data_IF_160361596063
#
_entry.id   IF_160361596063
#
_cell.length_a   1.000
_cell.length_b   1.000
_cell.length_c   1.000
_cell.angle_alpha   90.00
_cell.angle_beta   90.00
_cell.angle_gamma   90.00
#
_symmetry.space_group_name_H-M   'P 1'
#
loop_
_entity.id
_entity.type
_entity.pdbx_description
1 polymer ?
#
# COMPACT_ATOMS: atom_id res chain seq x y z
N UNK A 1 10.05 2.86 10.20
CA UNK A 1 9.09 3.02 9.51
C UNK A 1 9.10 4.36 8.97
N UNK A 2 8.50 3.89 7.62
CA UNK A 2 8.78 5.49 6.50
C UNK A 2 6.99 6.36 6.85
N UNK A 3 7.08 7.21 6.63
CA UNK A 3 6.12 8.46 7.05
C UNK A 3 5.70 8.94 5.41
N UNK A 4 4.60 9.53 4.85
CA UNK A 4 4.40 9.95 3.72
C UNK A 4 4.30 11.19 4.20
N UNK A 5 4.76 12.40 3.74
CA UNK A 5 4.56 13.79 3.80
C UNK A 5 4.05 14.44 2.80
N UNK A 6 3.05 15.59 3.09
CA UNK A 6 2.23 16.38 2.71
C UNK A 6 1.67 15.14 0.93
N UNK A 7 0.76 14.47 1.59
CA UNK A 7 -0.31 13.28 1.34
C UNK A 7 -0.98 13.89 0.26
N UNK A 8 -1.22 13.71 -0.99
CA UNK A 8 -2.38 14.44 -1.66
C UNK A 8 -3.54 13.85 -1.39
N UNK A 9 -4.52 14.79 -1.73
CA UNK A 9 -6.04 14.35 -1.02
C UNK A 9 -6.62 13.36 -1.25
N UNK A 10 -6.31 12.21 -2.41
CA UNK A 10 -6.89 11.81 -2.71
C UNK A 10 -6.53 10.03 -1.96
N UNK A 11 -5.65 10.27 -1.36
CA UNK A 11 -4.82 8.82 -0.08
C UNK A 11 -5.44 9.69 1.28
N UNK A 12 -6.00 8.21 2.17
CA UNK A 12 -6.38 8.31 3.27
C UNK A 12 -5.30 7.89 4.30
N UNK A 13 -4.72 8.55 4.72
CA UNK A 13 -3.91 8.00 5.81
C UNK A 13 -4.53 7.09 6.70
N UNK A 14 -3.28 6.19 8.11
CA UNK A 14 -4.00 6.08 9.13
C UNK A 14 -2.81 6.07 10.19
N UNK A 15 -2.91 7.49 10.48
CA UNK A 15 -1.65 8.19 11.39
C UNK A 15 -0.87 8.54 10.10
N UNK A 16 0.52 8.05 10.08
CA UNK A 16 1.68 8.64 9.52
C UNK A 16 2.16 7.60 8.39
N UNK A 17 0.98 6.59 8.09
CA UNK A 17 1.12 5.64 6.95
C UNK A 17 -0.33 5.51 6.01
N UNK A 18 0.15 5.06 4.74
CA UNK A 18 -0.94 5.07 3.54
C UNK A 18 -1.88 4.17 4.17
N UNK A 19 -3.24 3.96 4.35
CA UNK A 19 -4.05 3.18 4.63
C UNK A 19 -4.26 2.87 3.23
N UNK A 20 -4.25 1.14 3.36
CA UNK A 20 -4.71 0.48 2.01
C UNK A 20 -5.14 -0.98 2.61
N UNK A 21 -6.08 -1.72 1.90
CA UNK A 21 -6.73 -3.03 2.20
C UNK A 21 -5.76 -3.66 2.29
N UNK A 22 -6.05 -5.18 2.30
CA UNK A 22 -5.43 -6.61 2.54
C UNK A 22 -4.68 -6.79 1.39
N UNK A 23 -4.88 -6.52 0.15
CA UNK A 23 -4.15 -6.64 -0.72
C UNK A 23 -3.10 -5.38 -1.20
N UNK A 24 -2.95 -4.52 -0.32
CA UNK A 24 -2.25 -2.92 -0.48
C UNK A 24 -2.84 -2.02 -1.14
N UNK A 25 -4.29 -1.93 -1.69
CA UNK A 25 -4.85 -0.62 -2.68
C UNK A 25 -5.03 0.11 -1.39
N UNK A 26 -4.70 1.55 -2.34
CA UNK A 26 -5.17 2.50 -1.38
C UNK A 26 -6.69 3.01 -1.88
N UNK A 27 -6.80 4.14 -0.93
CA UNK A 27 -8.09 5.04 -1.33
C UNK A 27 -7.94 5.45 -2.80
N UNK A 28 -6.90 5.54 -4.02
CA UNK A 28 -6.74 5.63 -5.13
C UNK A 28 -7.10 4.66 -5.65
N UNK A 29 -8.24 4.38 -6.74
CA UNK A 29 -8.57 3.02 -6.93
C UNK A 29 -7.54 2.65 -8.11
N UNK A 30 -6.46 2.98 -8.22
CA UNK A 30 -4.81 2.93 -9.45
C UNK A 30 -4.05 2.75 -8.71
N UNK A 31 -3.75 3.05 -7.12
CA UNK A 31 -2.90 2.49 -6.58
C UNK A 31 -2.51 2.11 -5.42
N UNK A 32 -1.79 1.40 -5.27
CA UNK A 32 -0.94 0.24 -4.33
C UNK A 32 0.09 0.99 -3.24
N UNK A 33 -0.22 0.18 -2.46
CA UNK A 33 1.06 0.33 -1.13
C UNK A 33 1.21 -0.63 -0.40
N UNK A 34 2.76 -0.80 -0.36
CA UNK A 34 3.50 -2.31 0.80
C UNK A 34 4.35 -1.46 1.50
N UNK A 35 4.78 -2.48 2.14
CA UNK A 35 6.26 -2.16 3.17
C UNK A 35 6.04 -1.32 4.37
N UNK A 36 7.01 -0.59 4.67
CA UNK A 36 7.28 0.32 5.93
C UNK A 36 6.08 1.59 5.80
N UNK A 37 6.00 1.80 4.43
CA UNK A 37 5.27 3.38 4.10
C UNK A 37 3.31 2.82 4.61
N UNK A 38 3.05 1.45 4.12
CA UNK A 38 1.56 1.17 4.13
C UNK A 38 1.17 0.59 5.40
N UNK A 39 0.17 0.84 6.05
CA UNK A 39 -0.81 0.54 7.42
C UNK A 39 -0.26 -1.08 7.34
N UNK A 40 0.09 -1.38 8.61
CA UNK A 40 0.63 -2.50 9.04
C UNK A 40 1.60 -3.25 8.17
N UNK A 41 2.51 -2.22 7.68
CA UNK A 41 3.76 -2.38 6.80
C UNK A 41 4.72 -2.75 8.52
N UNK A 42 5.49 -3.62 8.72
CA UNK A 42 6.60 -3.75 9.39
C UNK A 42 7.80 -3.45 8.98
N UNK A 43 8.87 -3.20 9.70
CA UNK A 43 10.25 -2.64 9.04
C UNK A 43 10.99 -3.43 8.88
N UNK A 44 10.67 -4.71 7.88
CA UNK A 44 10.81 -6.09 7.95
C UNK A 44 10.64 -5.96 6.36
N UNK A 45 11.84 -6.47 5.43
CA UNK A 45 12.16 -6.88 4.19
C UNK A 45 11.41 -7.83 3.65
N UNK A 46 10.88 -9.15 4.45
CA UNK A 46 9.76 -10.31 3.92
C UNK A 46 8.88 -9.65 3.80
N UNK A 47 7.94 -8.74 4.68
CA UNK A 47 7.05 -8.22 5.16
C UNK A 47 6.81 -7.73 3.93
N UNK A 48 7.57 -6.74 3.55
CA UNK A 48 7.79 -5.83 2.86
C UNK A 48 7.39 -6.70 0.84
N UNK A 49 8.45 -7.64 1.12
CA UNK A 49 8.26 -8.53 -0.31
C UNK A 49 7.10 -9.54 -0.61
N UNK A 50 6.16 -9.97 0.79
CA UNK A 50 5.09 -10.49 0.62
C UNK A 50 3.94 -9.40 -0.07
N UNK A 51 4.09 -8.39 0.67
CA UNK A 51 3.35 -7.28 0.34
C UNK A 51 2.80 -6.44 -0.88
N UNK A 52 4.25 -6.60 -1.58
CA UNK A 52 4.22 -6.11 -2.79
C UNK A 52 3.98 -7.39 -4.25
N UNK A 53 4.50 -8.70 -3.63
CA UNK A 53 3.80 -9.27 -4.53
C UNK A 53 2.72 -9.16 -4.35
N UNK A 54 1.55 -9.69 -3.12
CA UNK A 54 0.04 -9.63 -3.18
C UNK A 54 -0.14 -7.92 -3.54
N UNK A 55 0.46 -6.97 -4.05
CA UNK A 55 -0.42 -5.62 -4.35
C UNK A 55 -0.38 -5.78 -5.74
N UNK A 56 0.79 -6.76 -6.63
CA UNK A 56 1.10 -6.78 -7.74
C UNK A 56 0.38 -7.67 -8.51
N UNK A 57 0.05 -8.80 -7.87
CA UNK A 57 -1.33 -10.07 -8.18
C UNK A 57 -2.29 -8.96 -8.17
N UNK A 58 -2.93 -8.06 -7.09
CA UNK A 58 -4.34 -7.31 -7.35
C UNK A 58 -4.35 -6.33 -8.36
N UNK A 59 -2.70 -5.95 -8.41
CA UNK A 59 -3.21 -4.68 -10.13
C UNK A 59 -3.32 -5.50 -11.12
N UNK A 60 -2.62 -6.51 -11.37
CA UNK A 60 -2.69 -7.70 -12.80
C UNK A 60 -4.63 -7.75 -12.69
N UNK A 61 -5.09 -8.45 -11.86
CA UNK A 61 -6.53 -8.92 -11.44
C UNK A 61 -7.61 -7.27 -11.91
N UNK A 62 -6.95 -6.46 -11.44
CA UNK A 62 -7.81 -5.45 -12.14
C UNK A 62 -7.77 -4.37 -13.40
N UNK A 63 -6.68 -5.08 -13.64
CA UNK A 63 -6.20 -4.40 -15.05
C UNK A 63 -6.46 -5.41 -16.56
N UNK A 64 -6.66 -7.10 -15.87
CA UNK A 64 -7.28 -7.85 -16.91
C UNK A 64 -8.88 -8.34 -16.54
N UNK A 65 -9.16 -7.95 -15.70
CA UNK A 65 -10.61 -8.26 -15.24
C UNK A 65 -11.47 -7.03 -16.14
#
# INVERSE_FOLDING_TARGET
GQTLHDAPAELTLKGRKIAVSENGQTSHPKVWAGGDCAAGGEDLTVTAVAQGRDAAENIHQTLMG
#
